data_IF_730623022903
#
_entry.id   IF_730623022903
#
_cell.length_a   1.000
_cell.length_b   1.000
_cell.length_c   1.000
_cell.angle_alpha   90.00
_cell.angle_beta   90.00
_cell.angle_gamma   90.00
#
_symmetry.space_group_name_H-M   'P 1'
#
loop_
_entity.id
_entity.type
_entity.pdbx_description
1 polymer ?
#
# COMPACT_ATOMS: atom_id res chain seq x y z
N UNK A 1 -11.34 -47.45 2.82
CA UNK A 1 -12.50 -47.16 2.57
C UNK A 1 -13.99 -46.43 3.32
N UNK A 2 -13.46 -46.29 4.69
CA UNK A 2 -14.49 -45.77 5.35
C UNK A 2 -14.48 -44.29 6.23
N UNK A 3 -14.05 -43.74 5.52
CA UNK A 3 -14.08 -42.00 6.02
C UNK A 3 -15.26 -41.33 5.05
N UNK A 4 -15.34 -41.67 4.04
CA UNK A 4 -16.69 -41.26 3.27
C UNK A 4 -18.21 -40.91 4.08
N UNK A 5 -18.31 -41.78 4.74
CA UNK A 5 -19.88 -42.02 5.48
C UNK A 5 -20.16 -41.22 6.79
N UNK A 6 -18.78 -41.03 7.34
CA UNK A 6 -19.26 -39.70 8.15
C UNK A 6 -19.32 -38.21 8.36
N UNK A 7 -19.18 -38.12 6.83
CA UNK A 7 -19.57 -36.41 6.30
C UNK A 7 -20.81 -36.29 6.35
N UNK A 8 -21.73 -37.36 5.87
CA UNK A 8 -22.90 -37.05 5.49
C UNK A 8 -24.13 -37.11 6.32
N UNK A 9 -23.45 -37.79 7.27
CA UNK A 9 -24.41 -37.79 8.54
C UNK A 9 -24.11 -36.58 10.00
N UNK A 10 -23.10 -35.91 9.45
CA UNK A 10 -23.03 -34.42 9.90
C UNK A 10 -24.03 -32.99 9.61
N UNK A 11 -24.67 -33.47 8.08
CA UNK A 11 -24.86 -32.28 7.26
C UNK A 11 -26.19 -32.54 7.42
N UNK A 12 -27.06 -33.80 8.33
CA UNK A 12 -28.40 -33.53 8.76
C UNK A 12 -28.76 -33.26 9.71
N UNK A 13 -27.85 -33.03 10.92
CA UNK A 13 -28.04 -32.63 12.50
C UNK A 13 -28.12 -31.12 12.45
N UNK A 14 -27.58 -30.52 11.57
CA UNK A 14 -27.93 -29.14 11.27
C UNK A 14 -29.27 -28.30 10.73
N UNK A 15 -29.89 -28.87 10.27
CA UNK A 15 -31.16 -28.60 9.43
C UNK A 15 -32.29 -28.45 10.75
N UNK A 16 -32.00 -28.46 11.71
CA UNK A 16 -33.32 -28.64 12.77
C UNK A 16 -33.28 -26.78 13.29
N UNK A 17 -33.48 -26.09 13.01
CA UNK A 17 -34.34 -25.01 14.22
C UNK A 17 -33.84 -23.63 13.37
N UNK A 18 -34.28 -23.57 12.13
CA UNK A 18 -34.33 -22.09 11.42
C UNK A 18 -35.73 -22.30 11.57
N UNK A 19 -36.87 -21.63 12.55
CA UNK A 19 -37.86 -20.79 12.20
C UNK A 19 -37.82 -19.79 10.90
N UNK A 20 -38.81 -20.51 10.04
CA UNK A 20 -39.02 -19.71 9.03
C UNK A 20 -39.87 -18.55 9.35
N UNK A 21 -39.34 -17.24 9.53
CA UNK A 21 -39.88 -15.70 9.76
C UNK A 21 -41.05 -16.39 9.26
N UNK A 22 -42.43 -16.28 9.82
CA UNK A 22 -43.98 -16.65 9.02
C UNK A 22 -44.32 -15.41 8.28
N UNK A 23 -44.03 -15.55 7.04
CA UNK A 23 -44.35 -14.53 6.16
C UNK A 23 -45.93 -15.33 5.88
N UNK A 24 -47.05 -14.92 6.01
CA UNK A 24 -48.27 -14.87 5.74
C UNK A 24 -49.20 -15.32 7.07
N UNK A 25 -49.30 -14.51 7.97
CA UNK A 25 -50.22 -14.72 8.73
C UNK A 25 -51.67 -13.87 8.31
N UNK A 26 -52.57 -14.31 7.46
CA UNK A 26 -53.19 -13.47 6.89
C UNK A 26 -54.22 -13.00 8.29
N UNK A 27 -54.37 -11.64 7.71
CA UNK A 27 -55.09 -10.85 8.94
C UNK A 27 -56.14 -11.33 8.78
N UNK A 28 -57.80 -11.99 9.62
CA UNK A 28 -58.82 -12.05 9.48
C UNK A 28 -59.62 -10.75 9.32
N UNK A 29 -60.07 -11.14 7.64
CA UNK A 29 -61.18 -10.05 7.25
C UNK A 29 -61.95 -9.71 7.83
N UNK A 30 -61.39 -8.42 7.82
CA UNK A 30 -62.67 -7.13 9.07
C UNK A 30 -61.83 -7.04 10.25
N UNK A 31 -60.51 -7.19 10.37
CA UNK A 31 -60.32 -6.36 11.44
C UNK A 31 -60.09 -5.03 11.12
N UNK A 32 -60.29 -3.82 11.92
CA UNK A 32 -59.22 -2.87 11.48
C UNK A 32 -58.02 -2.67 11.95
N UNK A 33 -57.12 -1.84 10.95
CA UNK A 33 -55.71 -1.47 11.58
C UNK A 33 -55.64 -1.35 12.63
N UNK A 34 -54.82 -1.54 13.29
CA UNK A 34 -54.04 -0.69 14.19
C UNK A 34 -53.77 0.80 13.80
N UNK A 35 -54.26 1.34 14.64
CA UNK A 35 -54.04 3.19 14.33
C UNK A 35 -52.31 3.27 14.89
N UNK A 36 -51.98 3.96 13.38
CA UNK A 36 -50.83 4.23 13.31
C UNK A 36 -50.50 5.14 14.53
N UNK A 37 -50.97 5.85 15.02
CA UNK A 37 -50.99 6.86 16.32
C UNK A 37 -50.73 6.11 17.53
N UNK A 38 -51.02 4.62 17.29
CA UNK A 38 -50.64 4.07 18.93
C UNK A 38 -49.11 3.41 18.80
N UNK A 39 -48.23 3.94 17.50
CA UNK A 39 -46.67 3.56 17.94
C UNK A 39 -46.42 5.14 18.94
N UNK A 40 -46.70 4.96 20.08
CA UNK A 40 -45.92 5.31 21.33
C UNK A 40 -44.64 4.21 21.17
N UNK A 41 -43.87 5.46 20.35
CA UNK A 41 -42.43 4.99 20.44
C UNK A 41 -42.01 4.64 21.63
N UNK A 42 -41.95 3.40 21.95
CA UNK A 42 -41.31 2.67 23.39
C UNK A 42 -39.93 3.56 23.08
N UNK A 43 -39.75 4.58 23.71
CA UNK A 43 -38.40 5.08 23.71
C UNK A 43 -37.50 3.81 24.51
N UNK A 44 -36.66 3.14 23.63
CA UNK A 44 -36.11 2.27 23.75
C UNK A 44 -34.66 3.67 24.42
N UNK A 45 -34.27 3.03 26.08
CA UNK A 45 -33.55 4.13 26.43
C UNK A 45 -32.50 4.19 25.88
N UNK A 46 -32.07 5.22 25.19
CA UNK A 46 -31.22 5.86 24.38
C UNK A 46 -29.83 5.44 24.89
N UNK A 47 -29.65 3.68 24.13
CA UNK A 47 -28.15 3.12 24.68
C UNK A 47 -27.41 4.62 24.63
N UNK A 48 -26.43 4.38 25.49
CA UNK A 48 -25.59 5.36 25.90
C UNK A 48 -24.34 5.41 23.99
N UNK A 49 -24.72 6.51 23.14
CA UNK A 49 -23.85 6.47 22.51
C UNK A 49 -22.38 6.59 22.67
N UNK A 50 -21.74 5.72 22.47
CA UNK A 50 -20.19 5.90 22.85
C UNK A 50 -19.45 6.98 22.00
N UNK A 51 -18.73 7.80 22.79
CA UNK A 51 -18.18 9.31 22.94
C UNK A 51 -17.59 8.87 21.23
N UNK A 52 -18.00 9.61 20.34
CA UNK A 52 -17.17 9.54 19.09
C UNK A 52 -15.76 10.30 19.20
N UNK A 53 -14.83 8.75 18.78
CA UNK A 53 -13.27 9.89 19.12
C UNK A 53 -13.48 10.56 17.88
N UNK A 54 -13.02 11.74 18.70
CA UNK A 54 -12.75 12.78 17.40
C UNK A 54 -12.24 12.02 16.01
N UNK A 55 -11.61 11.95 15.24
CA UNK A 55 -10.81 11.74 14.44
C UNK A 55 -9.76 11.75 14.32
N UNK A 56 -8.43 11.52 14.65
CA UNK A 56 -7.32 11.78 14.98
C UNK A 56 -6.49 12.29 13.76
N UNK A 57 -6.19 13.97 13.78
CA UNK A 57 -5.57 14.46 12.69
C UNK A 57 -4.88 13.75 12.25
N UNK A 58 -4.52 13.65 11.15
CA UNK A 58 -3.52 12.96 9.98
C UNK A 58 -1.81 13.77 10.63
N UNK A 59 -1.01 13.41 10.99
CA UNK A 59 0.55 14.15 11.14
C UNK A 59 1.04 13.81 9.77
N UNK A 60 1.15 14.98 8.77
CA UNK A 60 1.63 14.64 7.40
C UNK A 60 3.08 14.57 7.88
N UNK A 61 3.71 15.55 8.58
CA UNK A 61 5.56 15.34 8.42
C UNK A 61 5.97 13.74 9.34
N UNK A 62 5.11 13.81 10.46
CA UNK A 62 5.35 12.66 11.05
C UNK A 62 5.73 11.11 9.66
N UNK A 63 4.72 10.82 9.16
CA UNK A 63 4.05 10.28 8.16
C UNK A 63 5.22 10.33 7.24
N UNK A 64 5.94 11.24 6.70
CA UNK A 64 6.75 11.44 5.59
C UNK A 64 7.88 11.03 6.15
N UNK A 65 8.34 11.45 7.43
CA UNK A 65 9.81 11.36 8.18
C UNK A 65 9.54 9.73 8.48
N UNK A 66 8.61 8.66 8.61
CA UNK A 66 8.71 7.65 8.81
C UNK A 66 9.38 7.03 6.98
N UNK A 67 8.02 7.30 5.94
CA UNK A 67 8.00 7.30 4.85
C UNK A 67 9.54 7.44 4.15
N UNK A 68 10.10 8.31 4.48
CA UNK A 68 11.81 8.56 3.91
C UNK A 68 12.81 7.58 4.13
N UNK A 69 12.69 6.59 5.88
CA UNK A 69 13.18 5.22 5.88
C UNK A 69 13.16 4.46 4.42
N UNK A 70 12.88 4.60 3.67
CA UNK A 70 12.08 3.47 2.63
C UNK A 70 13.22 3.92 1.32
N UNK A 71 13.85 5.26 1.42
CA UNK A 71 14.57 6.08 -0.19
C UNK A 71 16.08 4.85 0.07
N UNK A 72 16.68 4.95 1.31
CA UNK A 72 18.10 4.49 2.21
C UNK A 72 17.88 2.75 1.83
N UNK A 73 16.24 1.90 2.71
CA UNK A 73 16.43 0.93 2.38
C UNK A 73 16.17 0.46 0.95
N UNK A 74 14.99 1.25 -0.03
CA UNK A 74 14.91 0.77 -1.62
C UNK A 74 16.19 0.80 -2.61
N UNK A 75 16.83 1.89 -1.80
CA UNK A 75 18.63 2.22 -2.76
C UNK A 75 19.09 0.85 -2.54
N UNK A 76 19.64 0.59 -1.08
CA UNK A 76 20.45 -0.72 -0.76
C UNK A 76 19.83 -1.95 -1.66
N UNK A 77 18.51 -2.21 -1.12
CA UNK A 77 17.77 -3.94 -1.76
C UNK A 77 17.96 -3.08 -3.09
N UNK A 78 17.62 -2.60 -4.42
CA UNK A 78 18.09 -2.40 -5.56
C UNK A 78 19.67 -2.50 -5.96
N UNK A 79 20.41 -2.17 -5.46
CA UNK A 79 21.93 -2.21 -5.20
C UNK A 79 22.22 -3.54 -5.62
N UNK A 80 21.83 -4.39 -4.09
CA UNK A 80 22.40 -6.01 -4.20
C UNK A 80 21.57 -6.59 -5.23
N UNK A 81 20.65 -6.25 -5.44
CA UNK A 81 19.60 -6.99 -6.55
C UNK A 81 20.79 -6.70 -8.08
N UNK A 82 21.05 -5.24 -8.32
CA UNK A 82 21.67 -5.37 -9.58
C UNK A 82 23.21 -5.99 -9.55
N UNK A 83 23.75 -5.83 -8.49
CA UNK A 83 25.24 -6.71 -8.28
C UNK A 83 24.85 -8.57 -8.85
N UNK A 84 23.33 -8.63 -7.90
CA UNK A 84 22.95 -10.31 -8.46
C UNK A 84 22.84 -10.62 -9.47
N UNK A 85 22.72 -9.62 -10.65
CA UNK A 85 22.51 -9.07 -12.09
C UNK A 85 20.71 -9.64 -12.22
N UNK A 86 19.89 -9.40 -11.43
CA UNK A 86 18.57 -9.24 -11.21
C UNK A 86 17.87 -8.37 -11.47
N UNK A 87 16.72 -8.39 -11.71
CA UNK A 87 15.81 -7.34 -12.54
C UNK A 87 15.30 -6.38 -11.11
N UNK A 88 16.05 -5.06 -11.33
CA UNK A 88 15.80 -4.13 -9.71
C UNK A 88 14.31 -3.51 -10.09
N UNK A 89 13.65 -3.29 -11.04
CA UNK A 89 12.21 -2.98 -11.14
C UNK A 89 10.74 -3.51 -10.05
N UNK A 90 11.37 -5.48 -9.59
CA UNK A 90 10.59 -5.34 -8.43
C UNK A 90 10.59 -4.66 -6.95
N UNK A 91 11.54 -4.02 -7.02
CA UNK A 91 11.76 -3.38 -5.77
C UNK A 91 11.47 -1.64 -5.72
N UNK A 92 11.06 -1.05 -6.92
CA UNK A 92 10.17 0.08 -6.98
C UNK A 92 8.66 -0.59 -6.38
N UNK A 93 8.35 -1.58 -7.20
CA UNK A 93 7.06 -1.95 -6.18
C UNK A 93 7.33 -1.98 -4.72
N UNK A 94 7.99 -2.59 -4.33
CA UNK A 94 8.51 -2.55 -2.88
C UNK A 94 8.47 -1.76 -1.64
N UNK A 95 9.31 -0.46 -3.00
CA UNK A 95 9.33 0.75 -2.07
C UNK A 95 7.89 1.27 -2.14
N UNK A 96 7.45 1.18 -3.33
CA UNK A 96 5.64 2.05 -3.28
C UNK A 96 5.03 1.39 -1.84
N UNK A 97 5.20 0.12 -1.58
CA UNK A 97 4.06 -0.68 -1.23
C UNK A 97 4.64 -0.06 0.51
N UNK A 98 6.14 -0.56 0.66
CA UNK A 98 6.39 0.40 2.21
C UNK A 98 6.54 1.19 3.00
N UNK A 99 6.87 2.32 1.50
CA UNK A 99 6.24 4.21 1.80
C UNK A 99 5.17 4.39 2.33
N UNK A 100 4.13 3.69 1.78
CA UNK A 100 2.55 3.84 2.07
C UNK A 100 2.43 3.37 3.24
N UNK A 101 2.66 1.94 3.83
CA UNK A 101 2.43 1.18 5.29
C UNK A 101 3.85 2.13 6.25
N UNK A 102 4.66 2.42 5.82
CA UNK A 102 5.47 3.28 6.79
C UNK A 102 4.82 4.89 6.82
N UNK A 103 4.52 5.56 5.77
CA UNK A 103 3.25 6.68 6.28
C UNK A 103 2.27 6.52 6.83
N UNK A 104 1.76 5.62 6.56
CA UNK A 104 0.45 5.44 7.47
C UNK A 104 0.61 5.06 8.95
N UNK A 105 1.55 4.00 9.55
CA UNK A 105 2.37 3.76 10.82
C UNK A 105 2.69 4.90 11.26
N UNK A 106 3.36 5.66 11.01
CA UNK A 106 3.89 6.84 11.25
C UNK A 106 3.04 8.46 11.49
N UNK A 107 2.00 8.79 10.36
CA UNK A 107 1.01 9.74 10.23
C UNK A 107 -0.34 9.50 11.28
N UNK A 108 -0.69 8.41 11.94
CA UNK A 108 -1.95 8.07 12.15
C UNK A 108 -1.66 7.69 13.49
N UNK A 109 -0.55 7.30 14.36
CA UNK A 109 0.14 6.70 15.69
C UNK A 109 -1.05 5.95 15.82
N UNK A 110 -1.33 4.82 15.40
CA UNK A 110 -2.16 3.71 15.58
C UNK A 110 -3.60 3.95 15.86
N UNK A 111 -3.77 4.81 15.65
CA UNK A 111 -5.32 5.21 15.53
C UNK A 111 -6.69 4.93 14.23
N UNK A 112 -5.55 4.01 13.16
CA UNK A 112 -6.59 3.26 12.26
C UNK A 112 -7.02 4.20 10.85
N UNK A 113 -6.22 5.64 11.02
CA UNK A 113 -6.44 6.81 9.99
C UNK A 113 -6.45 6.20 8.76
N UNK A 114 -7.38 6.93 8.18
CA UNK A 114 -7.11 6.50 6.48
C UNK A 114 -5.96 7.58 5.89
N UNK A 115 -5.42 7.59 4.89
CA UNK A 115 -4.17 8.45 4.07
C UNK A 115 -5.00 9.23 3.62
N UNK A 116 -4.53 10.81 3.54
CA UNK A 116 -5.04 11.58 3.13
C UNK A 116 -4.42 11.54 1.39
N UNK A 117 -5.14 12.67 0.37
CA UNK A 117 -4.40 12.84 -0.84
C UNK A 117 -3.39 13.18 -0.81
N UNK A 118 -2.58 14.10 0.36
CA UNK A 118 -1.30 14.83 0.72
C UNK A 118 -0.41 13.50 0.83
N UNK A 119 -0.60 12.45 1.99
CA UNK A 119 0.21 11.22 2.22
C UNK A 119 0.27 10.69 0.85
N UNK A 120 -0.57 9.83 -0.19
CA UNK A 120 -0.54 9.39 -1.22
C UNK A 120 0.35 10.43 -2.01
N UNK A 121 0.58 11.77 -2.32
CA UNK A 121 1.68 12.18 -3.06
C UNK A 121 2.93 12.12 -2.31
N UNK A 122 3.17 12.29 -1.13
CA UNK A 122 4.54 12.25 -0.24
C UNK A 122 4.75 10.53 -1.10
N UNK A 123 3.88 9.53 -0.98
CA UNK A 123 4.43 8.30 -1.20
C UNK A 123 5.36 8.14 -2.40
N UNK A 124 4.39 8.97 -3.53
CA UNK A 124 4.63 8.92 -5.01
C UNK A 124 6.45 8.90 -4.96
N UNK A 125 6.14 10.63 -3.96
CA UNK A 125 7.10 11.16 -4.58
C UNK A 125 8.55 10.73 -3.88
N UNK A 126 8.54 9.72 -2.70
CA UNK A 126 9.43 8.90 -1.52
C UNK A 126 9.57 8.35 -3.22
N UNK A 127 8.37 7.24 -3.56
CA UNK A 127 9.11 6.46 -4.54
C UNK A 127 10.07 6.59 -5.51
N UNK A 128 9.44 7.94 -6.60
CA UNK A 128 10.26 8.25 -7.65
C UNK A 128 11.68 8.46 -6.87
N UNK A 129 11.94 9.53 -5.93
CA UNK A 129 12.91 9.83 -5.85
C UNK A 129 13.84 8.44 -5.09
N UNK A 130 13.45 7.65 -4.68
CA UNK A 130 14.39 5.88 -4.50
C UNK A 130 14.39 5.43 -5.75
N UNK A 131 13.64 5.19 -6.63
CA UNK A 131 14.19 4.95 -8.13
C UNK A 131 15.23 5.74 -8.83
N UNK A 132 14.48 7.17 -8.81
CA UNK A 132 16.45 8.03 -9.38
C UNK A 132 17.20 7.71 -8.34
N UNK A 133 17.17 7.79 -7.51
CA UNK A 133 18.51 7.06 -6.87
C UNK A 133 19.28 6.14 -7.06
N UNK A 134 18.30 5.04 -7.09
CA UNK A 134 18.75 3.55 -7.34
C UNK A 134 19.37 3.79 -8.70
N UNK A 135 19.12 3.97 -9.95
CA UNK A 135 19.12 4.32 -10.98
C UNK A 135 20.67 4.94 -11.15
N UNK A 136 20.90 6.25 -10.02
CA UNK A 136 22.08 6.65 -10.35
C UNK A 136 23.26 5.93 -9.28
N UNK A 137 22.64 4.92 -8.71
CA UNK A 137 24.01 4.67 -7.71
C UNK A 137 24.00 3.56 -8.22
N UNK A 138 23.34 2.72 -9.50
CA UNK A 138 23.80 1.80 -10.13
C UNK A 138 24.68 2.40 -11.27
N UNK A 139 24.88 2.84 -11.83
CA UNK A 139 25.58 3.77 -13.06
C UNK A 139 27.35 3.65 -12.01
N UNK A 140 26.69 4.44 -10.60
CA UNK A 140 27.89 5.11 -9.94
C UNK A 140 28.61 3.72 -9.18
N UNK A 141 27.45 2.40 -9.18
CA UNK A 141 28.41 0.95 -8.80
C UNK A 141 29.32 0.65 -9.91
N UNK A 142 28.92 0.59 -10.96
CA UNK A 142 29.76 0.53 -12.58
C UNK A 142 30.72 1.02 -13.20
N UNK A 143 30.64 2.54 -12.55
CA UNK A 143 31.42 3.11 -12.94
C UNK A 143 32.93 2.86 -11.82
N UNK A 144 32.72 2.60 -10.38
CA UNK A 144 33.65 2.22 -9.45
C UNK A 144 34.16 0.73 -9.59
N UNK A 145 33.19 -0.45 -10.73
CA UNK A 145 34.10 -1.67 -10.95
C UNK A 145 34.47 -1.34 -12.05
N UNK A 146 34.55 -0.18 -12.93
CA UNK A 146 35.04 0.05 -14.30
C UNK A 146 36.77 0.76 -13.86
N UNK A 147 36.29 1.19 -12.91
CA UNK A 147 37.82 1.80 -12.52
C UNK A 147 39.05 1.02 -11.46
N UNK A 148 37.96 0.29 -10.98
CA UNK A 148 38.69 -0.63 -10.07
C UNK A 148 38.73 0.46 -8.44
N UNK A 149 37.66 1.45 -8.31
CA UNK A 149 38.17 1.90 -7.35
C UNK A 149 37.15 1.65 -6.19
N UNK A 150 37.08 2.03 -5.09
CA UNK A 150 35.89 1.92 -3.64
C UNK A 150 34.57 3.13 -4.57
N UNK A 151 33.15 2.67 -4.18
CA UNK A 151 31.99 3.67 -4.49
C UNK A 151 32.34 4.71 -3.46
N UNK A 152 32.96 4.51 -2.16
CA UNK A 152 32.61 5.23 -1.16
C UNK A 152 33.09 6.21 -1.47
N UNK A 153 35.06 6.17 -1.77
CA UNK A 153 36.02 6.67 -2.22
C UNK A 153 36.12 7.86 -3.23
N UNK A 154 35.27 7.42 -4.29
CA UNK A 154 34.69 7.93 -5.39
C UNK A 154 33.75 9.08 -5.41
N UNK A 155 33.37 9.36 -4.25
CA UNK A 155 31.97 10.41 -3.79
C UNK A 155 33.12 11.62 -3.40
N UNK A 156 34.37 11.50 -3.18
CA UNK A 156 35.03 12.97 -2.96
C UNK A 156 36.15 13.16 -4.03
N UNK A 157 36.08 12.21 -5.05
CA UNK A 157 36.68 13.36 -6.10
C UNK A 157 36.18 13.61 -7.21
N UNK A 158 36.48 14.76 -7.57
CA UNK A 158 36.04 15.41 -8.43
C UNK A 158 35.94 15.31 -10.26
N UNK A 159 36.95 14.03 -10.29
CA UNK A 159 36.59 13.38 -11.73
C UNK A 159 35.91 12.28 -11.41
N UNK A 160 35.53 11.66 -10.98
CA UNK A 160 33.77 10.59 -10.52
C UNK A 160 33.27 11.17 -10.92
N UNK A 161 32.51 12.74 -10.61
CA UNK A 161 31.90 13.27 -11.13
C UNK A 161 31.29 13.97 -12.63
N UNK A 162 32.85 14.29 -12.77
CA UNK A 162 32.96 14.60 -14.13
C UNK A 162 32.64 13.66 -15.55
N UNK A 163 33.24 12.10 -15.09
CA UNK A 163 32.89 11.18 -15.83
C UNK A 163 31.36 10.38 -15.84
N UNK A 164 31.48 11.14 -14.25
CA UNK A 164 29.69 10.57 -14.33
C UNK A 164 28.64 11.19 -15.27
N UNK A 165 29.02 12.96 -15.07
CA UNK A 165 28.80 13.46 -15.85
C UNK A 165 28.81 13.27 -17.50
N UNK A 166 29.80 13.35 -17.71
CA UNK A 166 30.35 13.08 -18.91
C UNK A 166 29.37 11.44 -20.36
N UNK A 167 29.15 10.22 -19.04
CA UNK A 167 28.41 9.59 -19.62
C UNK A 167 27.17 9.61 -19.43
N UNK A 168 26.97 9.91 -18.72
CA UNK A 168 25.26 10.27 -18.93
C UNK A 168 25.05 11.27 -20.13
N UNK A 169 25.97 12.43 -20.37
CA UNK A 169 25.50 12.75 -21.55
C UNK A 169 26.10 13.05 -22.86
N UNK A 170 26.91 12.17 -22.88
CA UNK A 170 27.73 11.84 -24.20
C UNK A 170 27.89 10.30 -24.68
N UNK A 171 27.32 9.61 -23.61
CA UNK A 171 27.58 7.93 -23.89
C UNK A 171 26.24 7.44 -24.49
N UNK A 172 24.90 7.51 -25.62
CA UNK A 172 24.18 7.34 -26.21
C UNK A 172 23.98 5.61 -26.04
N UNK A 173 24.82 5.01 -25.87
CA UNK A 173 24.69 3.51 -25.95
C UNK A 173 24.81 3.21 -24.34
N UNK A 174 25.10 3.14 -23.26
CA UNK A 174 24.63 3.58 -21.92
C UNK A 174 23.13 3.60 -21.38
N UNK A 175 22.75 5.29 -22.33
CA UNK A 175 21.16 5.92 -22.60
C UNK A 175 20.54 4.51 -22.76
N UNK A 176 20.31 4.52 -23.89
CA UNK A 176 19.74 2.66 -25.07
C UNK A 176 19.90 1.94 -23.29
N UNK A 177 21.08 1.46 -23.05
CA UNK A 177 20.81 -0.01 -22.59
C UNK A 177 19.95 0.07 -20.61
N UNK A 178 19.89 1.75 -20.62
CA UNK A 178 19.51 1.85 -18.83
C UNK A 178 18.30 2.06 -19.35
N UNK A 179 17.70 2.77 -20.38
CA UNK A 179 16.20 2.77 -20.94
C UNK A 179 15.51 2.08 -20.60
N UNK A 180 15.59 0.62 -21.43
CA UNK A 180 14.42 -0.63 -21.08
C UNK A 180 14.18 -0.51 -19.90
N UNK A 181 15.07 -0.39 -18.55
CA UNK A 181 15.40 -0.69 -17.37
C UNK A 181 14.68 0.09 -16.39
N UNK A 182 14.62 1.68 -17.36
CA UNK A 182 14.65 2.44 -16.58
C UNK A 182 12.66 2.80 -16.50
N UNK A 183 12.08 2.20 -17.74
CA UNK A 183 10.99 2.01 -18.33
C UNK A 183 9.92 1.32 -16.85
N UNK A 184 10.78 0.20 -17.49
CA UNK A 184 10.45 -1.24 -16.27
C UNK A 184 10.28 -0.69 -14.70
N UNK A 185 11.35 -0.32 -14.37
CA UNK A 185 11.32 0.36 -12.79
C UNK A 185 10.17 1.28 -13.23
N UNK A 186 9.73 2.50 -14.26
CA UNK A 186 8.40 3.27 -14.07
C UNK A 186 7.31 2.36 -14.00
N UNK A 187 7.05 1.39 -14.65
CA UNK A 187 6.01 0.91 -14.40
C UNK A 187 5.62 -0.07 -13.23
N UNK A 188 6.41 -0.79 -12.98
CA UNK A 188 6.19 -1.28 -11.67
C UNK A 188 6.13 -0.26 -10.29
N UNK A 189 6.58 1.03 -10.37
CA UNK A 189 6.52 2.13 -9.23
C UNK A 189 5.23 2.18 -9.57
N UNK A 190 4.53 2.94 -10.75
CA UNK A 190 3.26 2.98 -11.08
C UNK A 190 1.64 1.81 -10.92
N UNK A 191 2.24 0.82 -10.84
CA UNK A 191 1.71 -0.52 -10.65
C UNK A 191 1.40 -0.05 -8.83
N UNK A 192 2.84 -0.15 -8.34
CA UNK A 192 2.80 -0.25 -6.47
C UNK A 192 1.94 0.97 -6.25
N UNK A 193 2.29 1.97 -6.70
CA UNK A 193 1.65 3.40 -6.22
C UNK A 193 0.14 3.07 -6.57
N UNK A 194 -0.23 2.26 -8.26
CA UNK A 194 -2.08 2.43 -8.36
C UNK A 194 -2.79 1.19 -7.71
N UNK A 195 -1.85 0.08 -7.16
CA UNK A 195 -2.45 -0.76 -6.21
C UNK A 195 -2.70 -0.32 -4.61
N UNK A 196 -1.68 0.43 -4.57
CA UNK A 196 -1.63 1.00 -2.68
C UNK A 196 -2.69 2.05 -3.04
N UNK A 197 -2.95 2.51 -3.61
CA UNK A 197 -3.94 3.78 -3.78
C UNK A 197 -5.41 3.28 -3.70
N UNK A 198 -5.49 2.07 -4.77
CA UNK A 198 -7.03 1.64 -4.98
C UNK A 198 -6.86 0.37 -3.79
N UNK A 199 -6.45 0.40 -3.03
CA UNK A 199 -6.09 0.07 -1.72
C UNK A 199 -7.26 0.64 -0.71
N UNK A 200 -6.78 1.88 -0.82
CA UNK A 200 -6.53 3.01 0.29
C UNK A 200 -8.07 3.61 -0.05
N UNK A 201 -8.22 4.15 -1.18
CA UNK A 201 -9.33 4.76 -1.54
C UNK A 201 -10.44 3.62 -0.99
N UNK A 202 -10.78 1.87 -1.85
CA UNK A 202 -11.57 0.78 -0.98
C UNK A 202 -12.01 1.38 0.17
N UNK A 203 -10.98 1.28 1.12
CA UNK A 203 -10.88 1.44 2.47
C UNK A 203 -11.66 2.79 3.08
N UNK A 204 -11.73 3.36 2.67
CA UNK A 204 -12.39 5.22 2.91
C UNK A 204 -13.67 5.13 2.65
N UNK A 205 -13.97 4.09 1.20
CA UNK A 205 -15.83 3.94 0.84
C UNK A 205 -16.11 3.28 2.03
N UNK A 206 -15.60 2.64 2.62
CA UNK A 206 -16.21 1.72 3.38
C UNK A 206 -16.82 2.17 5.21
N UNK A 207 -15.81 3.03 5.58
CA UNK A 207 -16.15 3.73 6.79
C UNK A 207 -16.75 5.07 6.32
#
# INVERSE_FOLDING_TARGET
MTERADFDARKETESFGRAEPGYGQRWPDGAPWPDSSDHRQAQLPALPVPPVRPASRENAVRGTVFALVMVPAGVALWLILWKMGWIGSIVAFLTAAGAARLYIAGSTAGSGGTMTKRGAWVVVAVTIVTVLLSFLGSIWVDLADYTGASPLAMLFEPEAWDLLGYNLTNNPDLIQDLSGEFLMALLFSALGCFFTLRQLFAQARRG
#
